data_IF_807442513871
#
_entry.id   IF_807442513871
#
_cell.length_a   1.000
_cell.length_b   1.000
_cell.length_c   1.000
_cell.angle_alpha   90.00
_cell.angle_beta   90.00
_cell.angle_gamma   90.00
#
_symmetry.space_group_name_H-M   'P 1'
#
loop_
_entity.id
_entity.type
_entity.pdbx_description
1 polymer ?
#
# COMPACT_ATOMS: atom_id res chain seq x y z
N UNK A 1 -27.44 3.13 -5.99
CA UNK A 1 -27.83 2.65 -4.38
C UNK A 1 -26.22 3.25 -3.85
N UNK A 2 -25.29 2.73 -2.74
CA UNK A 2 -24.64 2.78 -1.79
C UNK A 2 -23.04 2.07 -2.33
N UNK A 3 -21.96 3.18 -2.72
CA UNK A 3 -21.01 1.84 -3.13
C UNK A 3 -20.25 1.44 -1.65
N UNK A 4 -19.18 0.17 -2.00
CA UNK A 4 -18.51 0.02 -0.74
C UNK A 4 -17.07 0.01 -1.27
N UNK A 5 -16.12 0.73 -0.27
CA UNK A 5 -14.72 0.55 -0.16
C UNK A 5 -14.17 -0.28 0.40
N UNK A 6 -13.31 -1.07 0.22
CA UNK A 6 -12.59 -2.15 0.88
C UNK A 6 -11.42 -1.62 1.71
N UNK A 7 -11.14 -1.33 3.00
CA UNK A 7 -9.26 -1.27 3.54
C UNK A 7 -8.71 -2.83 3.11
N UNK A 8 -7.46 -2.60 2.14
CA UNK A 8 -6.42 -3.32 1.67
C UNK A 8 -5.01 -3.33 2.69
N UNK A 9 -4.83 -4.53 3.22
CA UNK A 9 -3.51 -4.51 4.18
C UNK A 9 -2.76 -5.18 3.63
N UNK A 10 -1.88 -5.55 1.83
CA UNK A 10 -0.79 -5.93 1.66
C UNK A 10 0.30 -5.56 1.97
N UNK A 11 0.67 -4.46 2.84
CA UNK A 11 1.43 -4.48 3.06
C UNK A 11 2.86 -4.73 4.18
N UNK A 12 1.68 -5.62 4.74
CA UNK A 12 2.68 -6.55 5.75
C UNK A 12 1.66 -7.57 6.00
N UNK A 13 1.87 -8.65 6.90
CA UNK A 13 1.03 -9.91 7.40
C UNK A 13 1.37 -9.68 8.80
N UNK A 14 0.67 -10.50 9.24
CA UNK A 14 0.39 -10.90 11.02
C UNK A 14 1.85 -11.46 11.22
N UNK A 15 2.42 -12.14 11.16
CA UNK A 15 3.56 -13.22 11.58
C UNK A 15 4.64 -12.90 10.21
N UNK A 16 6.09 -12.74 10.51
CA UNK A 16 6.82 -12.73 9.54
C UNK A 16 7.23 -14.09 9.01
N UNK A 17 7.13 -15.03 10.05
CA UNK A 17 7.60 -16.84 10.62
C UNK A 17 6.60 -17.58 9.71
N UNK A 18 5.24 -17.42 10.48
CA UNK A 18 4.09 -18.03 10.51
C UNK A 18 3.12 -18.15 9.16
N UNK A 19 3.15 -17.03 8.48
CA UNK A 19 2.77 -16.80 7.13
C UNK A 19 2.74 -17.73 5.96
N UNK A 20 1.33 -18.00 5.18
CA UNK A 20 1.87 -18.66 3.89
C UNK A 20 3.19 -18.75 3.26
N UNK A 21 3.27 -17.57 3.03
CA UNK A 21 4.22 -17.05 2.13
C UNK A 21 5.75 -17.24 2.95
N UNK A 22 5.87 -17.29 3.81
CA UNK A 22 7.16 -17.57 4.30
C UNK A 22 7.21 -18.75 4.34
N UNK A 23 6.36 -19.74 4.75
CA UNK A 23 6.51 -21.51 4.62
C UNK A 23 6.34 -21.94 3.38
N UNK A 24 5.80 -21.02 2.18
CA UNK A 24 5.84 -21.64 0.60
C UNK A 24 7.02 -21.72 -0.02
N UNK A 25 7.58 -20.18 0.59
CA UNK A 25 8.98 -19.57 -0.44
C UNK A 25 9.46 -18.94 0.32
N UNK A 26 10.82 -19.30 1.74
CA UNK A 26 11.31 -18.59 2.65
C UNK A 26 12.09 -17.29 1.91
N UNK A 27 11.84 -16.03 2.49
CA UNK A 27 11.90 -15.28 2.23
C UNK A 27 12.02 -13.99 1.15
N UNK A 28 11.18 -14.55 0.21
CA UNK A 28 11.01 -14.07 -1.10
C UNK A 28 9.86 -13.23 -0.90
N UNK A 29 8.31 -13.64 0.19
CA UNK A 29 7.75 -12.05 -0.34
C UNK A 29 7.73 -10.99 0.53
N UNK A 30 9.33 -10.36 1.51
CA UNK A 30 9.41 -9.96 2.23
C UNK A 30 10.63 -9.23 1.78
N UNK A 31 10.64 -8.11 2.25
CA UNK A 31 11.98 -7.18 1.95
C UNK A 31 13.00 -7.67 3.27
N UNK A 32 14.01 -7.49 2.90
CA UNK A 32 14.82 -8.56 3.60
C UNK A 32 16.12 -7.20 4.24
N UNK A 33 16.82 -7.39 5.29
CA UNK A 33 18.14 -6.84 5.52
C UNK A 33 19.20 -7.89 4.90
N UNK A 34 20.19 -6.69 4.37
CA UNK A 34 21.80 -7.81 4.37
C UNK A 34 22.25 -8.87 5.34
N UNK A 35 21.38 -8.71 6.76
CA UNK A 35 21.74 -9.70 7.43
C UNK A 35 20.69 -10.85 7.77
N UNK A 36 20.13 -11.04 6.60
CA UNK A 36 18.88 -11.77 6.63
C UNK A 36 17.90 -11.57 7.89
N UNK A 37 17.46 -10.95 8.05
CA UNK A 37 16.48 -10.05 9.28
C UNK A 37 15.26 -9.31 8.37
N UNK A 38 13.86 -9.12 8.89
CA UNK A 38 12.90 -8.65 8.21
C UNK A 38 13.25 -7.16 8.10
N UNK A 39 13.08 -6.40 7.02
CA UNK A 39 12.78 -5.00 7.03
C UNK A 39 11.22 -4.49 7.52
N UNK A 40 10.67 -3.49 8.20
CA UNK A 40 10.28 -3.61 9.41
C UNK A 40 9.31 -1.86 8.55
N UNK A 41 9.58 -1.27 7.90
CA UNK A 41 8.53 -0.16 7.44
C UNK A 41 7.68 0.11 7.62
N UNK A 42 6.49 -1.02 7.86
CA UNK A 42 5.26 -0.65 8.57
C UNK A 42 5.06 -0.79 10.05
N UNK A 43 6.68 -1.01 11.00
CA UNK A 43 6.16 -1.10 12.35
C UNK A 43 5.57 -2.56 13.42
N UNK A 44 5.06 -2.75 12.03
CA UNK A 44 4.32 -3.87 12.17
C UNK A 44 5.02 -5.87 12.41
N UNK A 45 6.41 -5.65 12.14
CA UNK A 45 7.12 -6.80 12.09
C UNK A 45 7.80 -7.41 10.89
N UNK A 46 7.19 -6.87 10.05
CA UNK A 46 7.79 -7.07 8.56
C UNK A 46 7.12 -6.29 7.26
N UNK A 47 7.75 -5.85 6.08
CA UNK A 47 6.86 -5.15 4.95
C UNK A 47 7.07 -6.15 3.65
N UNK A 48 6.06 -6.36 3.06
CA UNK A 48 6.04 -7.04 1.78
C UNK A 48 6.97 -6.67 0.74
N UNK A 49 7.03 -7.31 -0.15
CA UNK A 49 8.20 -6.76 -1.38
C UNK A 49 7.05 -6.91 -3.01
N UNK A 50 6.32 -5.72 -2.95
CA UNK A 50 5.39 -5.63 -4.09
C UNK A 50 6.60 -5.43 -5.13
N UNK A 51 7.49 -4.93 -5.46
CA UNK A 51 8.40 -5.19 -6.38
C UNK A 51 8.90 -6.45 -6.94
N UNK A 52 8.81 -7.61 -6.50
CA UNK A 52 8.46 -8.96 -6.29
C UNK A 52 7.78 -9.59 -7.52
N UNK A 53 7.78 -9.97 -8.66
CA UNK A 53 7.03 -10.42 -9.65
C UNK A 53 5.92 -11.08 -9.09
N UNK A 54 6.28 -12.71 -8.17
CA UNK A 54 5.12 -12.55 -7.85
C UNK A 54 4.57 -12.49 -6.46
N UNK A 55 4.59 -11.42 -5.96
CA UNK A 55 3.96 -10.76 -4.79
C UNK A 55 3.10 -10.11 -5.55
N UNK A 56 3.51 -9.11 -6.30
CA UNK A 56 2.99 -8.04 -7.82
C UNK A 56 1.62 -8.67 -8.22
N UNK A 57 2.08 -9.83 -8.22
CA UNK A 57 0.92 -10.93 -9.10
C UNK A 57 -0.08 -11.32 -8.12
N UNK A 58 0.31 -11.76 -6.86
CA UNK A 58 -1.01 -11.95 -6.00
C UNK A 58 -1.42 -11.10 -5.50
N UNK A 59 -1.37 -9.68 -5.69
CA UNK A 59 -1.92 -8.41 -4.99
C UNK A 59 -2.39 -7.92 -6.49
N UNK A 60 -2.30 -8.13 -7.77
CA UNK A 60 -3.04 -8.11 -8.88
C UNK A 60 -4.44 -9.00 -9.21
N UNK A 61 -3.95 -10.64 -8.65
CA UNK A 61 -5.29 -11.33 -8.57
C UNK A 61 -6.23 -11.32 -7.50
N UNK A 62 -5.28 -10.88 -6.17
CA UNK A 62 -6.64 -10.65 -5.15
C UNK A 62 -7.61 -9.44 -5.18
N UNK A 63 -7.03 -8.27 -5.79
CA UNK A 63 -7.77 -7.19 -6.00
C UNK A 63 -9.18 -7.39 -6.78
N UNK A 64 -8.30 -8.16 -8.13
CA UNK A 64 -9.36 -8.67 -9.16
C UNK A 64 -10.47 -9.56 -8.77
N UNK A 65 -9.83 -10.44 -7.72
CA UNK A 65 -10.79 -11.14 -7.41
C UNK A 65 -11.91 -10.60 -6.08
N UNK A 66 -11.28 -9.40 -5.49
CA UNK A 66 -12.74 -8.77 -4.34
C UNK A 66 -13.22 -8.43 -5.80
N UNK A 67 -12.69 -7.71 -6.45
CA UNK A 67 -13.77 -6.91 -7.22
C UNK A 67 -14.56 -7.83 -7.89
N UNK A 68 -14.61 -8.56 -8.97
CA UNK A 68 -15.33 -9.86 -9.21
C UNK A 68 -16.15 -10.50 -8.61
N UNK A 69 -15.36 -11.15 -7.49
CA UNK A 69 -16.60 -11.94 -7.22
C UNK A 69 -17.90 -11.44 -5.97
N UNK A 70 -16.89 -9.83 -5.43
CA UNK A 70 -17.93 -9.40 -4.40
C UNK A 70 -18.50 -8.19 -4.88
N UNK A 71 -17.87 -7.55 -6.16
CA UNK A 71 -18.59 -6.13 -6.46
C UNK A 71 -17.84 -5.60 -5.63
N UNK A 72 -16.74 -5.37 -5.25
CA UNK A 72 -15.95 -3.94 -4.74
C UNK A 72 -15.69 -3.02 -5.87
N UNK A 73 -16.58 -1.52 -5.09
CA UNK A 73 -16.43 -0.91 -6.10
C UNK A 73 -15.23 0.54 -5.58
N UNK A 74 -14.79 0.08 -4.44
CA UNK A 74 -12.54 1.11 -4.39
C UNK A 74 -11.77 -0.18 -3.73
N UNK A 75 -11.09 0.66 -3.23
CA UNK A 75 -9.81 0.15 -2.13
C UNK A 75 -9.17 1.16 -1.85
N UNK A 76 -9.27 1.18 -0.30
CA UNK A 76 -7.96 2.16 0.40
C UNK A 76 -7.32 1.05 0.88
N UNK A 77 -5.74 1.69 0.42
CA UNK A 77 -4.49 1.06 0.35
C UNK A 77 -3.98 1.53 1.81
N UNK A 78 -3.51 0.57 2.64
CA UNK A 78 -3.19 1.09 4.21
C UNK A 78 -1.79 0.96 3.88
N UNK A 79 -1.09 1.85 4.49
CA UNK A 79 0.17 1.96 4.02
C UNK A 79 0.68 2.15 2.65
N UNK A 80 -0.14 2.98 2.08
CA UNK A 80 0.81 2.43 0.09
C UNK A 80 1.84 2.92 0.37
N UNK A 81 2.49 3.61 0.77
CA UNK A 81 3.71 4.43 0.61
C UNK A 81 4.69 3.10 0.88
N UNK A 82 5.00 2.28 1.29
CA UNK A 82 5.29 1.04 0.84
C UNK A 82 5.09 -0.01 0.29
N UNK A 83 4.26 0.11 -1.08
CA UNK A 83 4.48 -0.38 -2.20
C UNK A 83 5.16 0.52 -3.40
N UNK A 84 5.72 -0.06 -4.40
CA UNK A 84 6.06 0.07 -5.84
C UNK A 84 5.02 0.54 -6.69
N UNK A 85 5.52 1.78 -7.31
CA UNK A 85 4.61 2.90 -7.76
C UNK A 85 4.09 1.75 -8.99
N UNK A 86 4.93 0.91 -9.46
CA UNK A 86 4.78 0.29 -10.53
C UNK A 86 3.39 -0.92 -10.47
N UNK A 87 3.68 -1.60 -9.64
CA UNK A 87 2.94 -2.52 -8.49
C UNK A 87 1.45 -1.38 -8.86
N UNK A 88 1.19 -0.09 -7.95
CA UNK A 88 0.11 0.15 -7.66
C UNK A 88 -0.34 0.78 -9.27
N UNK A 89 0.28 1.37 -10.08
CA UNK A 89 -0.56 2.23 -11.10
C UNK A 89 -0.63 0.73 -12.51
N UNK A 90 -0.42 -0.73 -12.46
CA UNK A 90 -0.85 -2.11 -12.49
C UNK A 90 -1.99 -2.35 -12.39
N UNK A 91 -2.44 -2.06 -10.98
CA UNK A 91 -3.65 -2.51 -10.11
C UNK A 91 -4.44 -1.36 -10.82
N UNK A 92 -4.28 -0.07 -10.54
CA UNK A 92 -5.00 0.95 -11.62
C UNK A 92 -5.47 0.64 -12.84
N UNK A 93 -4.15 0.34 -13.84
CA UNK A 93 -4.78 -0.16 -15.35
C UNK A 93 -5.69 -1.40 -15.14
N UNK A 94 -5.66 -2.50 -14.45
CA UNK A 94 -6.25 -3.64 -14.29
C UNK A 94 -7.93 -3.15 -14.00
N UNK A 95 -7.95 -2.91 -13.00
CA UNK A 95 -9.46 -2.17 -12.54
C UNK A 95 -10.23 -1.28 -13.45
N UNK A 96 -9.14 -0.68 -13.84
CA UNK A 96 -10.30 0.23 -15.58
C UNK A 96 -10.55 -0.69 -16.88
N UNK A 97 -9.68 -1.62 -16.81
CA UNK A 97 -10.66 -2.40 -17.86
C UNK A 97 -11.83 -2.86 -17.53
N UNK A 98 -12.49 -3.23 -16.02
CA UNK A 98 -13.43 -3.36 -15.61
C UNK A 98 -14.40 -2.37 -15.55
N UNK A 99 -13.98 -1.33 -14.48
CA UNK A 99 -14.89 0.03 -14.55
C UNK A 99 -13.61 1.12 -13.67
N UNK A 100 -13.87 1.86 -14.51
CA UNK A 100 -12.95 3.17 -14.58
C UNK A 100 -13.44 4.02 -13.05
N UNK A 101 -14.52 3.74 -12.75
CA UNK A 101 -15.30 4.22 -11.70
C UNK A 101 -14.93 3.82 -10.16
N UNK A 102 -13.97 2.44 -10.15
CA UNK A 102 -13.28 2.06 -9.04
C UNK A 102 -12.58 3.12 -8.44
N UNK A 103 -12.39 3.37 -7.14
CA UNK A 103 -11.69 4.38 -6.15
C UNK A 103 -10.83 3.16 -6.08
N UNK A 104 -9.60 4.02 -6.43
CA UNK A 104 -7.76 3.63 -5.69
C UNK A 104 -7.55 4.44 -4.72
N UNK A 105 -7.03 4.78 -3.45
CA UNK A 105 -6.14 5.76 -3.08
C UNK A 105 -5.73 5.10 -1.45
N UNK A 106 -4.96 5.39 -0.78
CA UNK A 106 -4.05 5.11 0.28
C UNK A 106 -3.73 5.89 0.91
N UNK A 107 -2.86 5.19 1.80
CA UNK A 107 -1.83 6.12 2.82
C UNK A 107 -0.17 6.27 2.32
N UNK A 108 -0.15 7.46 1.63
CA UNK A 108 1.29 7.88 0.54
C UNK A 108 2.59 7.76 1.04
N UNK A 109 2.22 7.83 2.58
CA UNK A 109 3.77 8.18 3.60
C UNK A 109 4.82 7.40 2.93
N UNK A 110 6.13 8.18 3.69
CA UNK A 110 7.51 8.12 3.21
C UNK A 110 8.35 6.87 4.34
N UNK A 111 8.07 5.75 4.45
CA UNK A 111 8.29 4.75 5.48
C UNK A 111 8.91 3.67 4.67
N UNK A 112 9.61 3.24 5.22
CA UNK A 112 10.39 2.17 5.20
C UNK A 112 11.76 2.61 4.33
N UNK A 113 12.74 1.66 4.19
CA UNK A 113 13.73 1.37 3.62
C UNK A 113 14.29 0.84 2.04
N UNK A 114 13.28 -0.09 1.96
CA UNK A 114 13.82 -1.42 1.07
C UNK A 114 13.42 -0.93 -0.75
N UNK A 115 12.41 0.36 -0.72
CA UNK A 115 12.23 0.80 -2.35
C UNK A 115 13.04 2.46 -2.02
N UNK A 116 13.66 2.65 -3.30
CA UNK A 116 14.75 4.45 -3.47
C UNK A 116 13.19 4.92 -3.10
N UNK A 117 13.31 6.36 -2.65
CA UNK A 117 12.33 7.12 -2.74
C UNK A 117 11.72 7.31 -3.81
N UNK A 118 11.79 7.60 -5.04
CA UNK A 118 11.48 7.68 -5.86
C UNK A 118 10.55 6.55 -6.68
N UNK A 119 10.67 5.25 -6.16
CA UNK A 119 9.63 4.29 -6.34
C UNK A 119 8.37 3.97 -5.59
N UNK A 120 8.75 4.49 -4.79
CA UNK A 120 7.75 4.49 -3.37
C UNK A 120 6.26 5.06 -4.20
N UNK A 121 5.18 4.50 -4.05
CA UNK A 121 3.80 4.59 -3.63
C UNK A 121 2.97 6.31 -2.45
N UNK A 122 4.30 6.64 -2.76
CA UNK A 122 3.78 7.78 -1.43
C UNK A 122 3.78 9.12 -2.31
N UNK A 123 2.92 10.25 -1.48
CA UNK A 123 2.51 11.57 -1.86
C UNK A 123 3.06 12.35 -3.05
N UNK A 124 4.79 12.48 -2.60
CA UNK A 124 5.87 13.19 -3.25
C UNK A 124 5.56 12.47 -4.94
N UNK A 125 5.22 11.18 -4.65
CA UNK A 125 5.24 10.83 -6.08
C UNK A 125 3.52 10.52 -6.88
N UNK A 126 2.79 11.06 -6.13
CA UNK A 126 1.68 11.20 -7.28
C UNK A 126 1.16 11.70 -8.49
N UNK A 127 2.26 12.76 -9.24
CA UNK A 127 2.14 12.79 -10.66
C UNK A 127 2.94 11.41 -11.25
N UNK A 128 3.46 10.55 -10.64
CA UNK A 128 3.68 9.33 -11.52
C UNK A 128 2.70 8.27 -11.23
N UNK A 129 1.58 8.47 -10.56
CA UNK A 129 0.19 7.69 -10.41
C UNK A 129 -1.22 8.57 -10.50
N UNK A 130 -1.30 8.46 -12.22
CA UNK A 130 -2.33 9.02 -12.46
C UNK A 130 -3.99 7.80 -12.03
N UNK A 131 -4.69 8.36 -12.02
CA UNK A 131 -5.95 7.97 -11.58
C UNK A 131 -6.27 7.08 -9.70
N UNK A 132 -5.22 7.51 -9.15
CA UNK A 132 -5.00 6.91 -7.94
C UNK A 132 -4.12 8.46 -6.63
N UNK A 133 -5.50 8.07 -5.91
CA UNK A 133 -5.62 9.03 -4.88
C UNK A 133 -4.70 9.17 -3.34
N UNK A 134 -4.58 10.00 -2.80
CA UNK A 134 -3.66 9.86 -1.51
C UNK A 134 -4.98 10.85 -0.54
N UNK A 135 -4.72 10.48 0.41
CA UNK A 135 -4.91 11.12 2.18
C UNK A 135 -3.86 12.23 1.84
N UNK A 136 -4.73 13.49 2.29
CA UNK A 136 -4.26 14.78 2.27
C UNK A 136 -4.11 15.18 3.97
N UNK A 137 -2.84 14.81 4.89
CA UNK A 137 -2.31 15.01 5.66
C UNK A 137 -2.12 16.42 5.88
N UNK A 138 -1.46 17.58 4.74
CA UNK A 138 -1.38 18.70 4.19
C UNK A 138 -2.66 19.16 5.11
N UNK A 139 -3.72 19.26 4.38
CA UNK A 139 -5.17 19.52 4.61
C UNK A 139 -5.41 19.45 5.79
N UNK A 140 -5.13 18.17 6.31
CA UNK A 140 -5.73 17.74 7.74
C UNK A 140 -5.25 18.64 8.39
N UNK A 141 -3.61 18.78 8.68
CA UNK A 141 -2.77 19.95 9.53
C UNK A 141 -3.23 21.07 9.24
N UNK A 142 -3.83 21.93 8.63
CA UNK A 142 -3.96 22.76 7.95
C UNK A 142 -5.50 23.15 8.67
N UNK A 143 -6.41 22.07 8.69
CA UNK A 143 -7.48 22.75 9.27
C UNK A 143 -7.61 22.04 11.09
N UNK A 144 -7.12 21.51 11.26
CA UNK A 144 -7.09 20.53 12.75
C UNK A 144 -5.73 20.83 13.32
N UNK A 145 -4.88 21.20 13.05
CA UNK A 145 -3.78 21.49 13.49
C UNK A 145 -2.65 20.47 13.29
N UNK A 146 -1.57 20.63 13.59
CA UNK A 146 -0.69 19.11 13.36
C UNK A 146 -0.58 18.31 14.41
N UNK A 147 -0.86 16.86 13.91
CA UNK A 147 -0.24 15.95 14.60
C UNK A 147 0.77 15.67 15.38
N UNK A 148 1.13 16.51 16.71
CA UNK A 148 2.40 16.04 17.49
C UNK A 148 1.93 15.30 18.32
N UNK A 149 2.79 14.14 18.56
CA UNK A 149 2.18 13.08 19.70
C UNK A 149 2.68 13.56 21.02
N UNK A 150 1.57 14.14 22.05
CA UNK A 150 1.67 14.25 23.11
C UNK A 150 1.36 16.20 23.12
N UNK A 151 1.32 17.06 22.46
CA UNK A 151 0.92 18.46 22.56
C UNK A 151 0.95 19.41 21.38
N UNK A 152 -0.21 20.09 21.50
CA UNK A 152 -0.62 20.90 20.27
C UNK A 152 0.82 21.83 20.44
N UNK A 153 1.48 22.33 19.45
CA UNK A 153 2.22 23.85 19.33
C UNK A 153 0.67 24.91 18.89
N UNK A 154 0.69 25.76 19.15
CA UNK A 154 -0.11 26.67 19.30
C UNK A 154 0.64 27.48 17.95
N UNK A 155 0.21 28.02 16.77
CA UNK A 155 0.71 28.53 15.99
C UNK A 155 0.68 30.51 16.03
#
# INVERSE_FOLDING_TARGET
>A
GINVIMDVVYNHTFSSRDSAFQLAVPDYYYRMNPNGTFQNGSGCGNEMASEKEMYRKYMLDSILYWTKEFNIDGFRFDLMGLHDIETMNLIRRELDKIDPRILVFGEGWDMGVGLAPEQKAKKDNAYKMPGIGFFNDDQRNAVKGAEIYGTFEEG
#
